data_IF_493288959124
#
_entry.id   IF_493288959124
#
_cell.length_a   1.000
_cell.length_b   1.000
_cell.length_c   1.000
_cell.angle_alpha   90.00
_cell.angle_beta   90.00
_cell.angle_gamma   90.00
#
_symmetry.space_group_name_H-M   'P 1'
#
loop_
_entity.id
_entity.type
_entity.pdbx_description
1 polymer ?
#
# COMPACT_ATOMS: atom_id res chain seq x y z
N UNK A 1 -10.54 -4.55 24.93
CA UNK A 1 -10.55 -4.24 26.23
C UNK A 1 -11.97 -3.62 26.79
N UNK A 2 -12.65 -2.61 25.92
CA UNK A 2 -13.65 -2.09 26.39
C UNK A 2 -15.18 -2.63 26.10
N UNK A 3 -14.84 -3.82 24.33
CA UNK A 3 -16.30 -4.55 23.77
C UNK A 3 -15.71 -5.82 24.54
N UNK A 4 -14.43 -6.32 24.71
CA UNK A 4 -14.39 -7.55 25.49
C UNK A 4 -13.67 -7.52 26.68
N UNK A 5 -13.75 -8.10 27.65
CA UNK A 5 -12.84 -8.50 29.10
C UNK A 5 -11.23 -8.54 28.38
N UNK A 6 -11.25 -8.50 27.07
CA UNK A 6 -9.86 -9.50 27.02
C UNK A 6 -8.19 -8.15 26.88
N UNK A 7 -7.40 -8.72 27.35
CA UNK A 7 -6.19 -8.12 27.58
C UNK A 7 -5.42 -6.87 26.11
N UNK A 8 -5.11 -6.03 27.12
CA UNK A 8 -4.38 -5.00 25.62
C UNK A 8 -3.63 -6.19 24.96
N UNK A 9 -3.07 -6.87 25.24
CA UNK A 9 -2.12 -7.57 24.40
C UNK A 9 -3.25 -8.86 23.54
N UNK A 10 -3.92 -9.56 23.84
CA UNK A 10 -4.98 -9.78 23.29
C UNK A 10 -5.40 -9.23 22.16
N UNK A 11 -6.37 -8.13 22.42
CA UNK A 11 -6.62 -6.94 21.66
C UNK A 11 -5.47 -6.56 20.49
N UNK A 12 -4.18 -6.86 20.78
CA UNK A 12 -3.05 -5.82 20.08
C UNK A 12 -3.31 -7.21 18.83
N UNK A 13 -2.90 -8.75 19.16
CA UNK A 13 -2.77 -10.02 18.46
C UNK A 13 -4.03 -10.02 17.60
N UNK A 14 -5.03 -9.35 18.00
CA UNK A 14 -6.83 -9.68 17.01
C UNK A 14 -6.42 -8.80 16.07
N UNK A 15 -5.56 -7.61 16.57
CA UNK A 15 -6.05 -6.93 15.26
C UNK A 15 -4.59 -7.04 14.10
N UNK A 16 -3.63 -7.40 14.58
CA UNK A 16 -2.56 -7.87 13.48
C UNK A 16 -3.71 -9.17 12.63
N UNK A 17 -4.13 -10.05 13.19
CA UNK A 17 -4.58 -10.97 12.71
C UNK A 17 -5.86 -10.63 11.54
N UNK A 18 -6.52 -9.35 12.04
CA UNK A 18 -7.79 -8.80 11.12
C UNK A 18 -6.48 -7.72 9.90
N UNK A 19 -5.46 -7.56 10.17
CA UNK A 19 -4.59 -6.83 9.03
C UNK A 19 -4.33 -7.44 8.45
N UNK A 20 -3.42 -8.80 8.69
CA UNK A 20 -3.11 -9.76 7.36
C UNK A 20 -4.57 -10.63 6.81
N UNK A 21 -5.73 -10.77 7.75
CA UNK A 21 -6.76 -11.36 6.68
C UNK A 21 -7.59 -10.05 6.08
N UNK A 22 -7.18 -9.27 6.32
CA UNK A 22 -7.56 -7.81 5.03
C UNK A 22 -6.91 -7.89 4.20
N UNK A 23 -5.49 -7.85 4.17
CA UNK A 23 -4.34 -7.52 3.49
C UNK A 23 -4.64 -8.77 2.69
N UNK A 24 -4.75 -9.65 2.91
CA UNK A 24 -5.48 -11.17 1.92
C UNK A 24 -6.34 -11.07 1.20
N UNK A 25 -7.81 -10.47 1.25
CA UNK A 25 -8.52 -9.84 0.80
C UNK A 25 -8.46 -9.28 -0.01
N UNK A 26 -7.67 -8.08 0.39
CA UNK A 26 -7.03 -7.20 -0.92
C UNK A 26 -6.43 -7.55 -1.86
N UNK A 27 -5.90 -8.61 -1.86
CA UNK A 27 -5.06 -8.77 -2.52
C UNK A 27 -5.76 -10.28 -3.87
N UNK A 28 -6.82 -10.47 -3.27
CA UNK A 28 -7.69 -11.21 -4.21
C UNK A 28 -8.39 -10.53 -4.68
N UNK A 29 -9.17 -9.19 -4.42
CA UNK A 29 -10.17 -8.28 -4.69
C UNK A 29 -8.65 -7.63 -5.77
N UNK A 30 -7.89 -7.28 -5.99
CA UNK A 30 -7.00 -7.14 -7.13
C UNK A 30 -7.07 -7.58 -8.19
N UNK A 31 -7.41 -8.88 -8.47
CA UNK A 31 -7.32 -9.40 -9.46
C UNK A 31 -8.66 -9.81 -10.08
N UNK A 32 -9.69 -9.41 -9.20
CA UNK A 32 -11.00 -9.03 -9.46
C UNK A 32 -11.61 -8.18 -10.59
N UNK A 33 -12.75 -8.33 -11.09
CA UNK A 33 -13.25 -7.36 -11.71
C UNK A 33 -14.02 -6.39 -10.74
N UNK A 34 -13.21 -5.22 -11.02
CA UNK A 34 -13.84 -3.89 -9.90
C UNK A 34 -14.50 -2.94 -10.69
N UNK A 35 -15.27 -2.02 -10.52
CA UNK A 35 -16.03 -0.93 -11.09
C UNK A 35 -14.87 0.11 -10.99
N UNK A 36 -14.00 0.15 -10.11
CA UNK A 36 -12.85 1.39 -10.09
C UNK A 36 -11.56 0.64 -10.91
N UNK A 37 -10.76 2.19 -11.36
CA UNK A 37 -10.11 2.15 -12.67
C UNK A 37 -9.05 1.78 -11.96
N UNK A 38 -7.85 0.77 -12.91
CA UNK A 38 -6.39 0.02 -11.84
C UNK A 38 -5.69 0.99 -11.48
N UNK A 39 -5.78 1.89 -11.80
CA UNK A 39 -4.69 3.50 -11.64
C UNK A 39 -5.38 3.27 -9.63
N UNK A 40 -6.78 3.47 -9.54
CA UNK A 40 -7.36 3.64 -8.57
C UNK A 40 -6.79 2.42 -7.46
N UNK A 41 -7.52 1.63 -8.00
CA UNK A 41 -6.58 0.59 -6.95
C UNK A 41 -5.55 0.44 -6.61
N UNK A 42 -4.58 0.71 -7.67
CA UNK A 42 -2.79 0.75 -7.31
C UNK A 42 -2.71 1.98 -6.01
N UNK A 43 -3.04 3.09 -6.46
CA UNK A 43 -2.87 3.74 -5.59
C UNK A 43 -3.33 3.53 -3.96
N UNK A 44 -4.43 2.98 -3.88
CA UNK A 44 -5.02 2.15 -2.49
C UNK A 44 -4.16 1.33 -1.85
N UNK A 45 -3.76 0.27 -2.72
CA UNK A 45 -3.06 -0.86 -2.34
C UNK A 45 -1.66 -0.17 -1.70
N UNK A 46 -1.11 1.07 -2.66
CA UNK A 46 0.23 1.41 -2.42
C UNK A 46 0.03 2.63 -0.85
N UNK A 47 -1.06 3.04 -0.53
CA UNK A 47 -1.14 3.93 0.58
C UNK A 47 -1.22 3.10 2.17
N UNK A 48 -1.80 1.57 1.84
CA UNK A 48 -1.63 0.47 2.60
C UNK A 48 -0.67 -0.20 3.15
N UNK A 49 0.20 -0.02 2.00
CA UNK A 49 1.72 -0.97 2.11
C UNK A 49 2.25 0.40 2.94
N UNK A 50 2.60 1.73 2.27
CA UNK A 50 2.96 2.91 3.44
C UNK A 50 2.34 2.64 4.67
N UNK A 51 1.12 2.96 5.16
CA UNK A 51 0.62 2.58 6.44
C UNK A 51 1.27 1.28 7.10
N UNK A 52 1.51 -0.15 6.54
CA UNK A 52 1.93 -0.95 7.18
C UNK A 52 3.44 -0.49 7.61
N UNK A 53 4.11 0.20 6.76
CA UNK A 53 5.82 0.32 7.08
C UNK A 53 5.68 1.42 8.53
N UNK A 54 5.21 2.44 7.85
CA UNK A 54 5.30 3.84 8.68
C UNK A 54 4.97 3.32 10.30
N UNK A 55 3.72 2.23 10.17
CA UNK A 55 3.68 2.20 11.94
C UNK A 55 4.04 0.95 12.07
N UNK A 56 5.04 0.03 11.85
CA UNK A 56 5.68 -1.33 11.78
C UNK A 56 6.18 -1.42 13.03
N UNK A 57 7.05 -0.14 13.74
CA UNK A 57 7.75 -0.19 14.52
C UNK A 57 7.21 0.93 15.56
N UNK A 58 6.02 1.65 15.92
CA UNK A 58 5.80 2.64 16.36
C UNK A 58 5.11 3.53 15.59
N UNK A 59 5.13 4.81 15.96
CA UNK A 59 4.62 5.71 15.12
C UNK A 59 5.81 6.48 14.20
N UNK A 60 5.69 6.04 13.02
CA UNK A 60 6.95 6.31 12.32
C UNK A 60 6.56 7.92 11.55
N UNK A 61 5.60 8.29 11.31
CA UNK A 61 4.69 9.47 10.85
C UNK A 61 5.07 10.48 11.54
N UNK A 62 4.61 10.55 12.81
CA UNK A 62 5.01 11.83 13.69
C UNK A 62 6.16 12.09 13.87
N UNK A 63 7.11 10.65 14.55
CA UNK A 63 8.58 10.96 14.96
C UNK A 63 9.74 11.05 13.63
N UNK A 64 10.23 12.21 13.72
CA UNK A 64 11.56 12.52 12.57
C UNK A 64 12.38 11.99 13.41
N UNK A 65 12.90 10.52 13.80
CA UNK A 65 13.86 10.02 13.97
C UNK A 65 14.71 9.81 13.13
N UNK A 66 16.15 9.86 13.11
CA UNK A 66 17.38 9.84 12.40
C UNK A 66 17.10 8.64 11.67
N UNK A 67 16.65 7.35 12.46
CA UNK A 67 16.48 6.39 11.74
C UNK A 67 15.23 6.27 10.68
N UNK A 68 14.57 7.31 10.51
CA UNK A 68 13.49 7.61 9.57
C UNK A 68 14.69 7.63 8.40
N UNK A 69 15.53 8.64 8.22
CA UNK A 69 15.94 8.69 7.26
C UNK A 69 16.43 7.73 6.20
N UNK A 70 16.87 6.20 6.68
CA UNK A 70 17.17 5.35 6.07
C UNK A 70 16.55 4.58 5.06
N UNK A 71 15.07 4.31 6.09
CA UNK A 71 13.98 3.92 5.70
C UNK A 71 13.33 5.00 4.51
N UNK A 72 13.52 4.07 3.42
CA UNK A 72 12.89 4.71 1.78
C UNK A 72 12.31 6.17 2.20
N UNK A 73 12.90 6.95 1.83
CA UNK A 73 11.59 8.16 2.00
C UNK A 73 10.20 8.22 1.17
N UNK A 74 9.49 9.05 1.99
CA UNK A 74 8.13 8.76 1.82
C UNK A 74 8.07 9.15 -0.31
N UNK A 75 8.82 10.50 -0.45
CA UNK A 75 9.42 10.97 -1.85
C UNK A 75 9.72 9.22 -3.11
N UNK A 76 10.89 8.10 -2.54
CA UNK A 76 11.00 7.37 -3.06
C UNK A 76 10.17 6.08 -3.43
N UNK A 77 8.90 5.98 -2.07
CA UNK A 77 7.54 5.28 -3.04
C UNK A 77 6.79 5.78 -3.51
N UNK A 78 6.66 7.23 -3.47
CA UNK A 78 5.66 7.75 -4.42
C UNK A 78 6.32 8.26 -5.74
N UNK A 79 7.82 8.04 -6.10
CA UNK A 79 8.99 7.76 -6.77
C UNK A 79 8.42 6.74 -7.74
N UNK A 80 8.51 5.75 -7.72
CA UNK A 80 8.04 3.92 -7.69
C UNK A 80 7.09 4.57 -8.28
N UNK A 81 6.08 4.74 -7.97
CA UNK A 81 4.33 5.15 -8.68
C UNK A 81 4.97 6.10 -10.31
N UNK A 82 5.49 7.00 -10.00
CA UNK A 82 5.77 7.91 -11.33
C UNK A 82 6.80 6.93 -12.38
N UNK A 83 8.07 6.12 -12.38
CA UNK A 83 8.23 5.08 -12.90
C UNK A 83 7.31 4.28 -13.63
N UNK A 84 6.40 3.57 -12.83
CA UNK A 84 5.04 3.24 -13.33
C UNK A 84 3.80 3.44 -14.57
N UNK A 85 3.85 4.64 -14.01
CA UNK A 85 3.44 6.27 -15.14
C UNK A 85 3.81 6.43 -16.35
N UNK A 86 5.41 6.63 -16.31
CA UNK A 86 6.17 6.85 -17.33
C UNK A 86 6.50 5.56 -18.34
N UNK A 87 6.47 4.66 -18.10
CA UNK A 87 6.34 3.11 -18.88
C UNK A 87 4.71 3.46 -19.85
N UNK A 88 3.97 3.55 -18.94
CA UNK A 88 2.82 3.38 -19.50
C UNK A 88 2.13 4.40 -20.86
N UNK A 89 2.96 5.49 -20.98
CA UNK A 89 3.50 6.87 -22.47
C UNK A 89 3.97 5.87 -23.77
N UNK A 90 5.24 5.42 -23.00
CA UNK A 90 6.18 4.92 -24.27
C UNK A 90 5.45 3.52 -24.78
N UNK A 91 4.40 2.64 -24.20
CA UNK A 91 3.42 1.23 -24.44
C UNK A 91 2.68 1.56 -25.50
N UNK A 92 1.92 2.41 -25.15
CA UNK A 92 0.81 3.44 -26.05
C UNK A 92 1.15 3.53 -27.33
N UNK A 93 2.55 4.68 -27.71
CA UNK A 93 2.62 4.83 -29.26
C UNK A 93 3.34 3.92 -30.01
N UNK A 94 3.77 2.36 -29.42
CA UNK A 94 4.24 1.44 -30.43
C UNK A 94 3.17 0.58 -30.80
N UNK A 95 1.81 0.37 -30.08
CA UNK A 95 0.80 -0.13 -30.54
C UNK A 95 -0.20 0.22 -31.71
N UNK A 96 0.30 1.45 -32.02
CA UNK A 96 -0.58 2.64 -32.87
C UNK A 96 -0.15 2.27 -34.36
N UNK A 97 1.12 1.99 -34.19
CA UNK A 97 2.06 2.00 -35.54
C UNK A 97 1.93 1.11 -36.48
N UNK A 98 1.52 -0.44 -35.86
CA UNK A 98 1.98 -1.95 -36.43
C UNK A 98 0.57 -2.14 -36.79
N UNK A 99 -0.51 -1.44 -36.68
CA UNK A 99 -1.93 -1.10 -37.64
C UNK A 99 -2.01 -0.22 -38.75
N UNK A 100 -1.13 0.20 -39.59
CA UNK A 100 -1.09 0.73 -40.64
C UNK A 100 0.01 -0.06 -41.79
#
# INVERSE_FOLDING_TARGET
MNKSEASEEEARDHIRKLIDATWKKMNEDQIAKSPFSRTFIEVAMNLARISLLMYQNGDGHAIEDKETKDRVPLAALLNATKEICGACGSATKNAAKDTA
#
